data_IF_896534000457
#
_entry.id   IF_896534000457
#
_cell.length_a   1.000
_cell.length_b   1.000
_cell.length_c   1.000
_cell.angle_alpha   90.00
_cell.angle_beta   90.00
_cell.angle_gamma   90.00
#
_symmetry.space_group_name_H-M   'P 1'
#
loop_
_entity.id
_entity.type
_entity.pdbx_description
1 polymer ?
#
# COMPACT_ATOMS: atom_id res chain seq x y z
N UNK A 1 -6.47 -9.10 15.47
CA UNK A 1 -7.49 -8.36 15.57
C UNK A 1 -7.79 -8.97 13.73
N UNK A 2 -9.47 -8.85 13.56
CA UNK A 2 -9.80 -9.42 13.02
C UNK A 2 -11.22 -8.27 12.04
N UNK A 3 -11.29 -7.98 10.77
CA UNK A 3 -12.40 -6.91 10.46
C UNK A 3 -13.02 -7.84 9.48
N UNK A 4 -14.30 -7.38 9.64
CA UNK A 4 -15.30 -7.60 8.07
C UNK A 4 -15.24 -7.12 6.89
N UNK A 5 -15.64 -7.42 5.58
CA UNK A 5 -15.54 -6.83 4.85
C UNK A 5 -15.89 -5.41 4.35
N UNK A 6 -17.09 -4.92 5.47
CA UNK A 6 -17.56 -3.62 5.23
C UNK A 6 -16.86 -2.39 6.10
N UNK A 7 -15.73 -2.90 7.44
CA UNK A 7 -15.17 -2.53 7.91
C UNK A 7 -14.11 -2.00 7.52
N UNK A 8 -13.51 -3.28 6.58
CA UNK A 8 -12.43 -3.22 6.01
C UNK A 8 -12.61 -2.34 4.52
N UNK A 9 -13.27 -1.90 4.05
CA UNK A 9 -13.67 -1.63 2.77
C UNK A 9 -13.47 0.08 3.01
N UNK A 10 -14.44 0.27 4.22
CA UNK A 10 -15.08 1.74 4.68
C UNK A 10 -13.08 2.30 5.17
N UNK A 11 -12.56 1.53 6.37
CA UNK A 11 -11.09 1.85 6.33
C UNK A 11 -10.45 2.27 5.49
N UNK A 12 -10.37 1.42 4.00
CA UNK A 12 -9.41 1.78 2.84
C UNK A 12 -9.72 2.94 1.51
N UNK A 13 -10.86 3.26 2.74
CA UNK A 13 -11.76 4.27 1.90
C UNK A 13 -11.92 3.70 0.09
N UNK A 14 -12.48 2.81 0.55
CA UNK A 14 -12.91 1.93 -0.69
C UNK A 14 -14.75 1.33 -0.83
N UNK A 15 -15.50 1.57 -1.90
CA UNK A 15 -16.94 0.81 -1.83
C UNK A 15 -16.80 -0.65 -1.10
N UNK A 16 -17.21 -1.20 -0.75
CA UNK A 16 -17.35 -2.99 -0.62
C UNK A 16 -17.58 -3.65 -1.71
N UNK A 17 -18.35 -3.26 -2.77
CA UNK A 17 -18.43 -4.06 -3.97
C UNK A 17 -17.10 -4.34 -4.58
N UNK A 18 -16.40 -2.96 -4.66
CA UNK A 18 -15.13 -2.92 -5.30
C UNK A 18 -14.22 -3.85 -4.77
N UNK A 19 -14.12 -4.11 -3.23
CA UNK A 19 -13.23 -4.96 -2.20
C UNK A 19 -14.02 -6.19 -2.77
N UNK A 20 -14.97 -6.58 -2.59
CA UNK A 20 -16.43 -7.94 -3.02
C UNK A 20 -15.09 -8.15 -4.48
N UNK A 21 -15.17 -7.68 -5.47
CA UNK A 21 -15.03 -7.55 -7.01
C UNK A 21 -13.43 -8.10 -6.99
N UNK A 22 -12.88 -7.24 -5.41
CA UNK A 22 -10.99 -8.06 -6.22
C UNK A 22 -10.93 -8.97 -5.15
N UNK A 23 -11.51 -9.89 -4.16
CA UNK A 23 -11.65 -10.86 -3.78
C UNK A 23 -12.17 -11.89 -4.39
N UNK A 24 -13.33 -12.24 -5.38
CA UNK A 24 -13.85 -12.72 -6.72
C UNK A 24 -12.49 -13.04 -7.60
N UNK A 25 -11.89 -12.02 -7.77
CA UNK A 25 -11.19 -12.30 -8.71
C UNK A 25 -9.70 -12.35 -9.04
N UNK A 26 -9.79 -12.89 -7.24
CA UNK A 26 -7.81 -13.20 -7.20
C UNK A 26 -7.08 -11.82 -6.85
N UNK A 27 -7.03 -10.68 -7.13
CA UNK A 27 -6.62 -9.83 -6.73
C UNK A 27 -5.75 -9.73 -5.57
N UNK A 28 -6.40 -10.03 -4.56
CA UNK A 28 -6.01 -9.93 -2.94
C UNK A 28 -7.00 -11.17 -2.38
N UNK A 29 -5.76 -11.54 -1.61
CA UNK A 29 -5.76 -12.93 -1.17
C UNK A 29 -7.24 -12.84 -0.03
N UNK A 30 -7.85 -14.36 -0.09
CA UNK A 30 -8.82 -14.54 -0.03
C UNK A 30 -8.78 -14.26 1.82
N UNK A 31 -9.71 -13.46 2.49
CA UNK A 31 -9.99 -13.79 3.72
C UNK A 31 -9.67 -15.06 4.69
N UNK A 32 -9.10 -14.70 5.86
CA UNK A 32 -9.55 -16.46 6.56
C UNK A 32 -10.47 -16.83 7.37
N UNK A 33 -11.03 -17.89 6.86
CA UNK A 33 -12.47 -18.37 7.42
C UNK A 33 -12.28 -18.30 8.54
N UNK A 34 -13.30 -17.77 9.20
CA UNK A 34 -13.53 -18.18 10.86
C UNK A 34 -14.74 -19.17 10.89
N UNK A 35 -14.44 -19.80 12.21
CA UNK A 35 -15.78 -20.36 12.94
C UNK A 35 -16.94 -20.16 12.61
N UNK A 36 -17.39 -20.37 11.83
CA UNK A 36 -18.88 -19.61 11.51
C UNK A 36 -19.02 -19.00 9.94
N UNK A 37 -18.06 -19.20 9.03
CA UNK A 37 -18.50 -18.88 7.80
C UNK A 37 -17.94 -17.27 7.13
N UNK A 38 -17.47 -16.73 8.71
CA UNK A 38 -17.35 -14.91 8.14
C UNK A 38 -16.04 -14.54 7.92
N UNK A 39 -15.74 -14.11 6.44
CA UNK A 39 -14.70 -13.61 5.45
C UNK A 39 -14.51 -12.68 6.75
N UNK A 40 -12.75 -12.95 7.29
CA UNK A 40 -11.98 -11.82 8.30
C UNK A 40 -10.74 -11.49 7.88
N UNK A 41 -10.45 -10.24 7.60
CA UNK A 41 -9.36 -9.74 7.51
C UNK A 41 -8.43 -9.36 8.63
N UNK A 42 -6.95 -10.16 8.77
CA UNK A 42 -6.02 -9.50 9.43
C UNK A 42 -5.88 -8.14 9.23
N UNK A 43 -5.37 -7.36 9.74
CA UNK A 43 -4.43 -5.84 10.12
C UNK A 43 -3.97 -5.83 8.67
N UNK A 44 -2.37 -7.11 8.68
CA UNK A 44 -2.10 -7.06 7.44
C UNK A 44 -2.69 -7.09 5.81
N UNK A 45 -3.86 -7.84 5.97
CA UNK A 45 -4.57 -7.54 4.75
C UNK A 45 -5.18 -6.59 4.06
N UNK A 46 -5.71 -5.76 5.65
CA UNK A 46 -6.50 -4.06 5.47
C UNK A 46 -5.27 -3.30 4.84
N UNK A 47 -3.99 -3.54 5.39
CA UNK A 47 -3.10 -2.32 5.10
C UNK A 47 -2.27 -3.07 3.51
N UNK A 48 -2.65 -3.94 2.96
CA UNK A 48 -2.56 -4.48 1.93
C UNK A 48 -3.53 -3.90 0.89
N UNK A 49 -4.69 -4.29 1.09
CA UNK A 49 -5.63 -3.28 0.66
C UNK A 49 -5.41 -1.74 0.46
N UNK A 50 -5.50 -1.58 1.52
CA UNK A 50 -5.39 -0.04 1.29
C UNK A 50 -4.29 0.13 0.27
N UNK A 51 -2.83 -0.63 0.64
CA UNK A 51 -1.64 -0.22 -0.85
C UNK A 51 -2.44 -0.34 -2.11
N UNK A 52 -2.76 -1.29 -2.38
CA UNK A 52 -3.20 -1.66 -3.42
C UNK A 52 -4.27 -0.35 -3.89
N UNK A 53 -5.01 -0.07 -3.20
CA UNK A 53 -5.78 0.93 -3.66
C UNK A 53 -5.26 2.15 -4.33
N UNK A 54 -4.07 2.79 -3.42
CA UNK A 54 -3.47 3.93 -3.78
C UNK A 54 -3.00 3.75 -4.64
N UNK A 55 -1.98 2.58 -4.80
CA UNK A 55 -1.25 2.37 -6.39
C UNK A 55 -2.25 2.44 -7.43
N UNK A 56 -3.29 1.98 -7.04
CA UNK A 56 -4.89 2.30 -8.11
C UNK A 56 -5.15 3.42 -8.69
N UNK A 57 -4.94 4.12 -7.76
CA UNK A 57 -5.59 5.96 -7.86
C UNK A 57 -4.65 6.74 -8.08
N UNK A 58 -3.33 5.78 -8.63
CA UNK A 58 -2.51 7.13 -8.69
C UNK A 58 -2.10 6.18 -10.41
N UNK A 59 -2.59 5.45 -10.75
CA UNK A 59 -2.94 4.86 -12.07
C UNK A 59 -1.64 3.57 -12.41
N UNK A 60 -1.66 2.65 -11.69
CA UNK A 60 -1.10 1.60 -11.37
C UNK A 60 -2.04 0.77 -12.06
N UNK A 61 -2.01 -0.76 -12.77
CA UNK A 61 -2.90 -1.53 -13.23
C UNK A 61 -3.66 -2.67 -11.76
N UNK A 62 -4.00 -2.74 -11.72
CA UNK A 62 -4.48 -3.48 -10.35
C UNK A 62 -4.23 -4.33 -10.12
N UNK A 63 -3.28 -5.14 -10.84
CA UNK A 63 -2.49 -6.35 -10.93
C UNK A 63 -1.30 -5.69 -10.66
N UNK A 64 -1.03 -5.33 -11.05
CA UNK A 64 0.74 -4.76 -10.50
C UNK A 64 0.39 -4.04 -9.39
N UNK A 65 -0.24 -3.19 -8.80
CA UNK A 65 -0.41 -2.80 -7.48
C UNK A 65 -0.96 -3.88 -6.70
N UNK A 66 -1.39 -4.88 -6.61
CA UNK A 66 -1.41 -6.24 -6.17
C UNK A 66 0.06 -6.91 -5.85
N UNK A 67 0.82 -7.27 -7.19
CA UNK A 67 2.26 -7.19 -7.25
C UNK A 67 2.67 -6.59 -6.16
N UNK A 68 2.81 -5.38 -6.46
CA UNK A 68 3.80 -4.11 -5.39
C UNK A 68 3.79 -4.30 -4.02
N UNK A 69 1.98 -4.13 -3.80
CA UNK A 69 1.89 -4.43 -2.36
C UNK A 69 2.29 -5.90 -1.57
N UNK A 70 2.69 -6.77 -2.21
CA UNK A 70 2.97 -7.66 -1.66
C UNK A 70 4.23 -8.15 -1.33
N UNK A 71 5.14 -7.17 -1.72
CA UNK A 71 6.49 -7.00 -1.14
C UNK A 71 6.30 -6.35 -0.03
N UNK A 72 5.10 -5.17 0.47
CA UNK A 72 5.13 -4.60 1.96
C UNK A 72 4.99 -5.77 2.60
N UNK A 73 4.12 -6.59 2.36
CA UNK A 73 2.99 -7.41 2.91
C UNK A 73 3.57 -8.62 3.60
N UNK A 74 4.13 -9.30 2.61
CA UNK A 74 4.74 -10.68 2.59
C UNK A 74 6.35 -10.90 2.32
N UNK A 75 6.93 -10.07 2.01
CA UNK A 75 8.68 -10.24 1.89
C UNK A 75 9.28 -9.99 3.27
N UNK A 76 9.49 -10.54 4.00
CA UNK A 76 10.69 -10.41 4.86
C UNK A 76 12.02 -9.17 4.16
N UNK A 77 12.39 -8.27 5.22
CA UNK A 77 13.66 -7.45 5.24
C UNK A 77 14.10 -7.89 6.32
N UNK A 78 15.32 -8.02 6.08
CA UNK A 78 16.76 -7.98 7.20
C UNK A 78 16.53 -6.77 7.97
N UNK A 79 15.82 -5.89 7.98
CA UNK A 79 15.41 -4.74 8.74
C UNK A 79 14.13 -4.60 9.16
N UNK A 80 13.35 -5.25 8.66
CA UNK A 80 11.50 -5.06 8.90
C UNK A 80 10.82 -6.36 8.74
N UNK A 81 10.76 -6.99 9.73
CA UNK A 81 8.88 -8.00 9.60
C UNK A 81 8.74 -7.89 8.10
N UNK A 82 7.47 -8.62 8.27
CA UNK A 82 6.34 -8.54 7.36
C UNK A 82 5.15 -7.83 7.58
N UNK A 83 4.70 -7.14 6.24
CA UNK A 83 3.75 -5.78 7.07
C UNK A 83 4.03 -4.67 8.14
N UNK A 84 5.40 -4.70 8.20
CA UNK A 84 5.87 -3.45 9.31
C UNK A 84 6.31 -2.53 9.02
N UNK A 85 6.31 -1.19 9.47
CA UNK A 85 6.98 -0.58 9.05
C UNK A 85 8.32 -0.15 9.78
N UNK A 86 9.18 0.46 9.06
CA UNK A 86 10.46 1.01 9.70
C UNK A 86 10.69 1.13 10.51
N UNK A 87 11.70 0.71 12.05
CA UNK A 87 11.19 1.32 13.00
C UNK A 87 11.48 2.78 13.58
N UNK A 88 12.72 3.17 12.09
CA UNK A 88 12.97 4.55 12.35
C UNK A 88 12.46 5.36 11.30
N UNK A 89 12.68 6.46 10.60
CA UNK A 89 12.10 7.08 9.15
C UNK A 89 11.23 6.70 8.68
N UNK A 90 11.29 6.71 6.97
CA UNK A 90 9.87 6.81 6.88
C UNK A 90 10.02 5.34 5.58
N UNK A 91 8.88 4.34 5.83
CA UNK A 91 8.52 3.36 4.60
C UNK A 91 8.15 3.72 3.51
N UNK A 92 9.18 3.53 2.61
CA UNK A 92 8.61 3.90 1.13
C UNK A 92 8.03 2.32 0.15
N UNK A 93 7.21 2.43 -0.37
CA UNK A 93 7.10 1.38 -1.60
C UNK A 93 7.20 2.15 -2.50
N UNK A 94 8.67 1.54 -3.45
CA UNK A 94 8.91 1.94 -4.60
C UNK A 94 8.70 1.17 -5.48
N UNK A 95 8.10 1.59 -6.69
CA UNK A 95 7.87 1.05 -7.79
C UNK A 95 8.58 1.27 -9.55
N UNK A 96 9.54 0.43 -9.78
CA UNK A 96 9.78 1.18 -11.07
C UNK A 96 9.45 0.40 -12.55
N UNK A 97 10.29 0.17 -13.89
CA UNK A 97 10.01 -0.78 -14.35
C UNK A 97 10.03 -2.14 -14.29
N UNK A 98 11.29 -2.78 -13.64
CA UNK A 98 11.29 -3.57 -13.19
C UNK A 98 10.71 -4.64 -11.99
N UNK A 99 10.68 -3.71 -10.69
CA UNK A 99 10.77 -4.30 -9.46
C UNK A 99 9.92 -3.28 -8.52
N UNK A 100 9.51 -3.81 -7.70
CA UNK A 100 8.94 -3.33 -6.28
C UNK A 100 9.70 -3.68 -5.79
N UNK A 101 9.94 -2.23 -4.77
CA UNK A 101 10.98 -2.52 -3.10
C UNK A 101 10.53 -1.59 -2.14
N UNK A 102 10.83 -2.03 -0.62
CA UNK A 102 10.92 -1.23 0.29
C UNK A 102 11.71 -0.75 0.64
N UNK A 103 11.74 0.36 0.79
CA UNK A 103 13.04 1.31 1.51
C UNK A 103 12.68 2.69 2.84
N UNK A 104 14.07 2.43 3.65
CA UNK A 104 13.50 3.55 4.17
C UNK A 104 14.24 4.95 3.97
N UNK A 105 14.04 5.89 4.48
CA UNK A 105 14.60 7.22 4.35
C UNK A 105 14.39 7.69 4.85
N UNK A 106 15.19 8.60 5.90
CA UNK A 106 14.87 9.67 7.10
C UNK A 106 14.71 10.81 6.78
N UNK A 107 15.41 11.13 5.92
CA UNK A 107 15.10 12.87 5.28
C UNK A 107 15.01 12.66 3.41
N UNK A 108 14.48 14.06 2.99
CA UNK A 108 14.23 13.82 1.62
C UNK A 108 15.54 13.60 0.59
N UNK A 109 16.87 13.89 1.49
CA UNK A 109 18.34 14.12 0.23
C UNK A 109 18.21 12.27 0.39
N UNK A 110 18.41 11.86 1.47
CA UNK A 110 18.62 10.55 1.56
C UNK A 110 17.44 9.84 0.25
N UNK A 111 15.91 9.75 0.44
CA UNK A 111 15.17 9.63 -0.32
C UNK A 111 15.58 9.89 -1.59
N UNK A 112 15.82 11.01 -2.13
CA UNK A 112 16.49 11.24 -3.61
C UNK A 112 17.16 10.39 -3.85
N UNK A 113 18.83 10.20 -2.88
CA UNK A 113 19.85 9.56 -2.85
C UNK A 113 19.62 8.30 -3.49
N UNK A 114 19.09 7.27 -2.78
CA UNK A 114 18.93 6.34 -3.41
C UNK A 114 17.79 5.94 -4.40
N UNK A 115 17.03 6.80 -4.41
CA UNK A 115 16.45 7.24 -5.56
C UNK A 115 17.18 7.46 -7.42
N UNK A 116 18.52 8.21 -6.74
CA UNK A 116 18.87 8.62 -7.96
C UNK A 116 19.42 7.86 -9.11
N UNK A 117 19.74 6.47 -9.06
CA UNK A 117 19.65 5.79 -9.78
C UNK A 117 18.64 4.69 -10.52
N UNK A 118 17.43 4.94 -10.10
CA UNK A 118 15.97 4.85 -10.64
C UNK A 118 15.56 5.68 -11.51
N UNK A 119 15.43 7.02 -11.17
CA UNK A 119 15.03 8.16 -11.44
C UNK A 119 16.02 8.71 -12.82
N UNK A 120 16.88 7.88 -12.74
CA UNK A 120 18.66 8.34 -14.05
C UNK A 120 17.32 7.53 -15.29
N UNK A 121 16.55 6.50 -15.82
CA UNK A 121 16.16 5.82 -16.56
C UNK A 121 15.15 6.49 -17.15
N UNK A 122 14.80 6.34 -18.37
CA UNK A 122 13.65 7.10 -19.20
C UNK A 122 12.35 6.26 -18.61
N UNK A 123 11.78 6.19 -17.60
CA UNK A 123 10.68 5.41 -17.07
C UNK A 123 10.55 5.73 -15.87
N UNK A 124 8.63 5.67 -15.60
CA UNK A 124 8.35 6.33 -14.65
C UNK A 124 8.39 5.46 -13.37
N UNK A 125 8.38 6.54 -12.27
CA UNK A 125 8.77 5.69 -11.05
C UNK A 125 7.70 5.81 -9.83
N UNK A 126 7.08 4.89 -9.49
CA UNK A 126 5.61 5.02 -8.27
C UNK A 126 6.40 5.17 -7.08
N UNK A 127 6.41 6.53 -5.87
CA UNK A 127 7.02 6.33 -4.72
C UNK A 127 5.77 6.45 -3.74
N UNK A 128 5.32 5.35 -2.95
CA UNK A 128 4.27 5.85 -1.88
C UNK A 128 4.46 5.32 -0.45
N UNK A 129 4.42 6.98 0.37
CA UNK A 129 4.93 6.64 1.65
C UNK A 129 3.83 5.82 2.55
N UNK A 130 4.43 4.63 2.97
CA UNK A 130 3.47 3.19 3.93
C UNK A 130 3.06 3.84 4.95
N UNK A 131 3.65 4.81 5.52
CA UNK A 131 3.87 4.93 6.96
C UNK A 131 2.19 6.02 6.97
N UNK A 132 2.12 6.45 6.25
CA UNK A 132 0.56 7.44 6.28
C UNK A 132 -0.24 6.81 5.48
N UNK A 133 -0.55 5.91 4.57
CA UNK A 133 -1.46 4.94 4.43
C UNK A 133 -1.70 4.39 5.72
N UNK A 134 -0.86 3.26 6.55
CA UNK A 134 -1.10 2.82 7.55
C UNK A 134 -1.34 3.49 9.07
N UNK A 135 -0.72 4.53 9.01
CA UNK A 135 -1.61 5.55 10.28
C UNK A 135 -2.97 5.99 10.00
N UNK A 136 -3.51 6.25 8.67
CA UNK A 136 -5.07 6.58 8.28
C UNK A 136 -5.80 5.00 8.44
N UNK A 137 -5.29 4.03 7.98
CA UNK A 137 -6.01 2.55 8.40
C UNK A 137 -6.30 2.45 9.51
N UNK A 138 -5.39 2.49 10.42
CA UNK A 138 -5.17 2.34 12.14
C UNK A 138 -6.25 3.64 12.76
N UNK A 139 -6.36 4.96 12.33
CA UNK A 139 -6.98 5.58 12.73
C UNK A 139 -8.50 5.45 12.06
N UNK A 140 -8.58 5.03 10.71
CA UNK A 140 -9.83 4.85 10.66
C UNK A 140 -10.49 3.35 11.14
N UNK A 141 -9.99 2.31 11.72
CA UNK A 141 -10.19 1.40 12.56
C UNK A 141 -10.79 1.33 13.80
N UNK A 142 -9.60 2.96 14.38
CA UNK A 142 -9.92 2.90 15.81
C UNK A 142 -10.89 3.88 15.65
N UNK A 143 -11.13 4.47 14.85
CA UNK A 143 -13.11 5.39 14.77
C UNK A 143 -13.62 4.73 14.66
N UNK A 144 -13.56 4.05 14.03
CA UNK A 144 -15.18 2.76 13.77
C UNK A 144 -15.70 3.37 12.28
N UNK A 145 -14.67 3.95 11.73
CA UNK A 145 -15.91 5.00 10.69
C UNK A 145 -14.71 4.99 9.29
N UNK A 146 -15.36 5.75 8.40
CA UNK A 146 -14.57 6.08 6.95
C UNK A 146 -13.36 6.74 7.24
N UNK A 147 -12.32 6.18 6.27
CA UNK A 147 -10.71 6.76 6.27
C UNK A 147 -10.79 8.17 6.02
N UNK A 148 -10.09 9.01 6.28
CA UNK A 148 -9.81 10.16 5.77
C UNK A 148 -9.08 9.40 4.41
N UNK A 149 -9.30 10.78 3.67
CA UNK A 149 -8.78 10.54 2.33
C UNK A 149 -7.24 10.06 2.21
N UNK A 150 -7.02 9.26 1.83
CA UNK A 150 -6.01 8.77 1.42
C UNK A 150 -4.80 9.39 1.06
N UNK A 151 -3.66 9.79 1.74
CA UNK A 151 -2.41 10.64 0.41
C UNK A 151 -2.39 10.16 -0.88
N UNK A 152 -2.62 10.92 -1.96
CA UNK A 152 -2.34 10.49 -3.12
C UNK A 152 -0.40 10.29 -3.14
N UNK A 153 0.03 8.86 -3.04
CA UNK A 153 1.22 8.76 -3.79
C UNK A 153 1.62 9.61 -4.81
N UNK A 154 2.91 9.63 -4.45
CA UNK A 154 3.76 10.41 -5.68
C UNK A 154 4.30 9.86 -6.95
N UNK A 155 3.92 9.86 -8.00
CA UNK A 155 4.63 9.27 -9.22
C UNK A 155 5.99 10.46 -9.48
N UNK A 156 6.65 10.08 -10.25
CA UNK A 156 8.12 10.65 -10.61
C UNK A 156 8.55 10.33 -11.86
N UNK A 157 9.18 11.71 -12.25
CA UNK A 157 9.29 10.90 -13.87
C UNK A 157 10.80 11.95 -13.85
N UNK A 158 12.05 11.38 -14.32
CA UNK A 158 13.09 11.98 -14.14
C UNK A 158 13.56 12.61 -13.12
N UNK A 159 13.10 12.34 -11.80
CA UNK A 159 13.41 12.86 -10.87
C UNK A 159 12.23 13.94 -10.15
N UNK A 160 11.63 14.51 -11.21
CA UNK A 160 10.96 15.54 -10.88
C UNK A 160 9.06 14.62 -10.23
N UNK A 161 8.77 15.03 -8.97
CA UNK A 161 7.55 15.10 -8.73
C UNK A 161 6.10 15.10 -10.13
N UNK A 162 5.08 14.26 -10.43
CA UNK A 162 4.61 14.57 -11.36
C UNK A 162 3.60 15.05 -10.08
N UNK A 163 2.60 16.30 -10.63
CA UNK A 163 1.42 16.38 -10.07
C UNK A 163 0.00 15.45 -10.78
N UNK A 164 -0.37 14.38 -9.85
CA UNK A 164 -1.11 13.26 -10.22
C UNK A 164 -2.48 14.08 -9.83
N UNK A 165 -3.55 14.41 -10.43
CA UNK A 165 -4.49 15.18 -10.75
C UNK A 165 -5.83 14.76 -9.89
#
# INVERSE_FOLDING_TARGET
MSYKLAQTADAVGMNARTLSDWLDRGIIPAPRSGKGNHRAFGIRDVDRIAIVHELTRIGLPVAEAAKAASVFSDERSKYRPRAQLHQEGKTFLVIDSDCARVVNAHTREEFESLMAGMFSRDHGVVALNVNTVVAQVDAALASGGSAPKLPAGALYRNGKKLHVG
#
